data_IF_388904892103
#
_entry.id   IF_388904892103
#
_cell.length_a   1.000
_cell.length_b   1.000
_cell.length_c   1.000
_cell.angle_alpha   90.00
_cell.angle_beta   90.00
_cell.angle_gamma   90.00
#
_symmetry.space_group_name_H-M   'P 1'
#
loop_
_entity.id
_entity.type
_entity.pdbx_description
1 polymer ?
#
# COMPACT_ATOMS: atom_id res chain seq x y z
N UNK A 1 38.31 61.96 -6.78
CA UNK A 1 37.91 63.53 -7.32
C UNK A 1 36.76 63.52 -7.79
N UNK A 2 35.88 64.73 -7.18
CA UNK A 2 34.85 65.10 -7.46
C UNK A 2 34.44 65.99 -8.45
N UNK A 3 33.09 66.16 -9.08
CA UNK A 3 32.11 67.45 -9.60
C UNK A 3 30.71 67.24 -9.50
N UNK A 4 30.02 68.13 -8.11
CA UNK A 4 29.46 69.05 -8.42
C UNK A 4 28.24 69.43 -9.21
N UNK A 5 27.20 69.66 -9.01
CA UNK A 5 26.14 70.13 -9.37
C UNK A 5 25.72 71.54 -9.81
N UNK A 6 24.81 72.06 -9.72
CA UNK A 6 23.93 72.30 -9.50
C UNK A 6 22.34 72.98 -10.25
N UNK A 7 21.58 72.70 -9.75
CA UNK A 7 20.04 73.80 -9.23
C UNK A 7 19.90 74.80 -10.44
N UNK A 8 18.54 74.80 -11.06
CA UNK A 8 18.03 75.75 -10.70
C UNK A 8 16.65 75.62 -11.63
N UNK A 9 15.22 76.34 -9.81
CA UNK A 9 14.27 76.60 -9.78
C UNK A 9 13.58 77.61 -10.90
N UNK A 10 12.66 77.72 -11.20
CA UNK A 10 11.04 78.90 -11.49
C UNK A 10 9.97 78.30 -10.84
N UNK A 11 9.70 80.05 -10.18
CA UNK A 11 8.54 79.89 -9.65
C UNK A 11 7.80 80.66 -11.03
N UNK A 12 6.73 80.23 -11.41
CA UNK A 12 5.37 81.58 -11.81
C UNK A 12 4.32 81.25 -11.52
N UNK A 13 3.33 81.99 -10.67
CA UNK A 13 2.15 81.92 -10.34
C UNK A 13 1.22 82.70 -11.60
N UNK A 14 0.26 82.00 -11.39
CA UNK A 14 -1.08 82.78 -12.08
C UNK A 14 -2.30 82.17 -11.60
N UNK A 15 -3.16 82.87 -10.67
CA UNK A 15 -4.88 82.66 -10.22
C UNK A 15 -5.68 82.52 -11.45
N UNK A 16 -6.97 81.62 -11.62
CA UNK A 16 -7.76 82.12 -11.99
C UNK A 16 -9.45 81.28 -11.88
N UNK A 17 -9.91 81.20 -10.91
CA UNK A 17 -11.79 80.97 -10.84
C UNK A 17 -11.76 79.84 -10.80
N UNK A 18 -12.73 79.51 -10.11
CA UNK A 18 -13.59 78.54 -9.49
C UNK A 18 -14.86 78.74 -10.72
N UNK A 19 -15.34 77.47 -10.76
CA UNK A 19 -17.19 77.28 -10.22
C UNK A 19 -16.97 76.36 -9.91
N UNK A 20 -17.96 75.97 -8.29
CA UNK A 20 -18.56 75.06 -7.99
C UNK A 20 -19.44 73.49 -9.00
N UNK A 21 -18.49 72.35 -9.14
CA UNK A 21 -19.72 71.20 -9.56
C UNK A 21 -19.71 70.34 -7.91
N UNK A 22 -21.42 70.70 -8.05
CA UNK A 22 -21.48 69.33 -6.82
C UNK A 22 -21.39 68.08 -6.98
N UNK A 23 -20.86 67.29 -6.84
CA UNK A 23 -20.47 65.62 -7.04
C UNK A 23 -21.45 65.10 -5.74
N UNK A 24 -22.66 64.75 -5.98
CA UNK A 24 -23.18 63.50 -5.23
C UNK A 24 -22.64 62.49 -5.38
N UNK A 25 -22.01 61.98 -4.28
CA UNK A 25 -21.18 60.99 -3.35
C UNK A 25 -22.44 60.11 -3.79
N UNK A 26 -22.26 58.72 -4.45
CA UNK A 26 -23.27 57.68 -4.51
C UNK A 26 -21.93 56.85 -3.82
N UNK A 27 -22.02 56.47 -1.98
CA UNK A 27 -21.24 55.05 -1.61
C UNK A 27 -22.23 54.22 -1.71
N UNK A 28 -21.48 53.48 -2.58
CA UNK A 28 -21.68 52.00 -3.04
C UNK A 28 -21.43 51.31 -1.95
N UNK A 29 -22.10 50.79 -0.90
CA UNK A 29 -21.59 49.38 0.03
C UNK A 29 -21.36 48.48 -0.26
N UNK A 30 -20.07 48.28 -0.74
CA UNK A 30 -19.93 46.47 -0.99
C UNK A 30 -20.21 45.88 0.07
N UNK A 31 -21.03 44.76 0.60
CA UNK A 31 -21.04 44.17 1.53
C UNK A 31 -20.30 42.84 0.99
N UNK A 32 -19.41 42.85 1.56
CA UNK A 32 -18.16 41.66 1.28
C UNK A 32 -18.90 40.93 2.53
N UNK A 33 -19.99 39.70 1.86
CA UNK A 33 -20.74 37.94 2.79
C UNK A 33 -18.67 37.69 2.53
N UNK A 34 -18.20 37.70 3.57
CA UNK A 34 -17.83 36.66 4.24
C UNK A 34 -18.42 35.50 4.59
N UNK A 35 -18.36 34.39 3.72
CA UNK A 35 -18.45 33.17 3.48
C UNK A 35 -17.03 32.46 4.41
N UNK A 36 -18.05 32.55 5.42
CA UNK A 36 -17.06 31.50 6.46
C UNK A 36 -17.40 30.02 6.33
N UNK A 37 -16.81 29.46 5.26
CA UNK A 37 -16.80 28.18 5.18
C UNK A 37 -15.86 27.47 6.51
N UNK A 38 -16.81 27.63 7.57
CA UNK A 38 -16.87 26.48 8.71
C UNK A 38 -16.56 25.16 7.90
N UNK A 39 -15.16 24.80 7.37
CA UNK A 39 -14.59 23.60 7.11
C UNK A 39 -14.92 23.02 8.57
N UNK A 40 -15.70 21.95 8.72
CA UNK A 40 -16.15 20.86 9.71
C UNK A 40 -14.54 19.62 9.72
N UNK A 41 -13.90 19.97 10.48
CA UNK A 41 -12.68 19.38 10.42
C UNK A 41 -13.23 18.14 10.43
N UNK A 42 -13.34 17.26 9.41
CA UNK A 42 -13.74 15.85 9.41
C UNK A 42 -13.14 14.92 10.40
N UNK A 43 -13.44 14.53 11.14
CA UNK A 43 -12.65 13.67 12.44
C UNK A 43 -12.13 12.40 11.45
N UNK A 44 -11.34 12.47 11.79
CA UNK A 44 -9.70 11.00 11.17
C UNK A 44 -10.91 9.72 12.09
N UNK A 45 -10.72 8.73 10.66
CA UNK A 45 -11.20 7.51 11.07
C UNK A 45 -10.73 7.22 12.14
N UNK A 46 -12.11 6.49 13.25
CA UNK A 46 -11.70 5.55 14.20
C UNK A 46 -12.06 4.35 14.31
N UNK A 47 -11.24 3.15 14.94
CA UNK A 47 -11.60 1.44 14.73
C UNK A 47 -11.47 1.48 15.53
N UNK A 48 -12.55 -0.15 15.92
CA UNK A 48 -12.48 -0.55 16.60
C UNK A 48 -12.22 -2.48 16.39
N UNK A 49 -11.49 -3.16 17.53
CA UNK A 49 -11.77 -4.94 16.99
C UNK A 49 -12.73 -5.28 16.86
N UNK A 50 -13.22 -6.04 15.89
CA UNK A 50 -13.88 -7.08 15.91
C UNK A 50 -13.64 -8.28 16.74
N UNK A 51 -13.63 -8.60 17.76
CA UNK A 51 -13.90 -9.88 18.64
C UNK A 51 -14.49 -10.91 18.19
N UNK A 52 -15.53 -11.31 17.69
CA UNK A 52 -15.83 -12.41 16.91
C UNK A 52 -15.85 -12.41 15.95
N UNK A 53 -14.95 -11.98 15.05
CA UNK A 53 -14.52 -12.05 13.26
C UNK A 53 -13.13 -12.33 13.86
N UNK A 54 -12.65 -13.33 12.63
CA UNK A 54 -13.66 -14.78 12.08
C UNK A 54 -14.17 -15.60 12.78
N UNK A 55 -15.17 -16.03 12.10
CA UNK A 55 -16.16 -17.48 13.10
C UNK A 55 -14.89 -18.15 12.94
N UNK A 56 -14.78 -18.83 13.92
CA UNK A 56 -14.13 -20.16 14.54
C UNK A 56 -15.02 -21.27 14.86
N UNK A 57 -14.52 -22.69 14.45
CA UNK A 57 -13.39 -22.54 13.75
C UNK A 57 -12.32 -22.50 12.90
N UNK A 58 -11.57 -22.33 12.20
CA UNK A 58 -11.54 -21.43 10.55
C UNK A 58 -11.10 -23.02 9.93
N UNK A 59 -12.51 -23.33 9.36
CA UNK A 59 -12.53 -24.56 8.50
C UNK A 59 -14.13 -24.67 8.16
N UNK A 60 -14.13 -25.58 7.17
CA UNK A 60 -15.32 -25.79 6.17
C UNK A 60 -16.03 -27.01 6.44
N UNK A 61 -14.60 -28.16 6.61
CA UNK A 61 -14.60 -29.68 6.35
C UNK A 61 -15.08 -30.37 7.65
N UNK A 62 -14.90 -29.27 8.91
CA UNK A 62 -14.81 -30.06 10.21
C UNK A 62 -13.82 -30.27 10.73
N UNK A 63 -12.77 -30.48 9.96
CA UNK A 63 -11.41 -30.95 10.81
C UNK A 63 -11.17 -29.55 11.71
N UNK A 64 -9.94 -29.13 12.40
CA UNK A 64 -9.32 -28.05 13.17
C UNK A 64 -8.35 -27.45 11.19
N UNK A 65 -8.20 -26.65 11.47
CA UNK A 65 -7.07 -25.97 10.23
C UNK A 65 -5.98 -25.16 11.30
N UNK A 66 -5.09 -25.23 11.40
CA UNK A 66 -4.13 -24.58 11.64
C UNK A 66 -3.25 -24.42 10.49
N UNK A 67 -2.89 -22.17 10.72
CA UNK A 67 -2.68 -21.38 9.60
C UNK A 67 -1.21 -21.26 10.29
N UNK A 68 0.01 -21.42 8.90
CA UNK A 68 1.01 -20.81 9.20
C UNK A 68 1.15 -19.16 9.14
N UNK A 69 2.03 -18.34 8.98
CA UNK A 69 2.35 -17.39 8.91
C UNK A 69 1.34 -16.62 7.49
N UNK A 70 0.63 -15.80 8.21
CA UNK A 70 -0.41 -15.22 6.48
C UNK A 70 0.54 -14.14 6.24
N UNK A 71 0.70 -14.31 4.77
CA UNK A 71 1.83 -13.99 3.69
C UNK A 71 1.22 -12.48 3.08
N UNK A 72 -0.06 -12.83 2.55
CA UNK A 72 -0.92 -11.58 2.24
C UNK A 72 -2.84 -12.09 1.74
N UNK A 73 -3.07 -10.92 1.78
CA UNK A 73 -4.25 -11.36 1.94
C UNK A 73 -5.32 -10.25 0.80
N UNK A 74 -6.25 -10.38 -0.21
CA UNK A 74 -6.84 -9.58 -0.97
C UNK A 74 -8.43 -9.70 -0.48
N UNK A 75 -9.24 -8.86 -1.50
CA UNK A 75 -10.76 -8.40 -1.08
C UNK A 75 -11.18 -9.05 -2.62
N UNK A 76 -12.52 -9.29 -2.78
CA UNK A 76 -13.50 -8.63 -3.97
C UNK A 76 -14.33 -7.97 -3.29
N UNK A 77 -15.31 -7.17 -4.76
CA UNK A 77 -16.70 -6.47 -4.12
C UNK A 77 -17.69 -7.30 -3.58
N UNK A 78 -17.69 -7.88 -3.54
CA UNK A 78 -18.77 -9.09 -2.75
C UNK A 78 -18.29 -9.15 -0.68
N UNK A 79 -17.30 -8.72 -0.47
CA UNK A 79 -16.63 -8.83 0.72
C UNK A 79 -15.83 -9.46 0.71
N UNK A 80 -15.62 -10.82 -0.02
CA UNK A 80 -15.08 -12.28 0.14
C UNK A 80 -13.22 -11.89 0.59
N UNK A 81 -12.96 -12.29 1.38
CA UNK A 81 -11.40 -12.44 2.20
C UNK A 81 -10.48 -13.27 1.46
N UNK A 82 -9.63 -13.39 0.81
CA UNK A 82 -8.50 -14.14 0.39
C UNK A 82 -7.62 -14.60 1.38
N UNK A 83 -7.00 -15.08 2.04
CA UNK A 83 -5.79 -15.23 2.92
C UNK A 83 -4.58 -16.19 2.42
N UNK A 84 -3.75 -15.54 2.22
CA UNK A 84 -2.47 -16.85 1.57
C UNK A 84 -1.79 -17.29 3.12
N UNK A 85 -1.88 -18.16 2.98
CA UNK A 85 -1.64 -19.17 4.30
C UNK A 85 -0.01 -19.62 3.66
N UNK A 86 1.02 -19.55 4.48
CA UNK A 86 2.45 -19.89 3.99
C UNK A 86 2.53 -21.43 4.61
N UNK A 87 1.87 -21.73 5.39
CA UNK A 87 1.66 -23.34 5.52
C UNK A 87 3.53 -23.62 6.43
N UNK A 88 4.10 -22.40 6.74
CA UNK A 88 5.31 -22.71 7.51
C UNK A 88 4.66 -22.70 9.22
N UNK A 89 4.36 -24.62 9.58
CA UNK A 89 3.88 -24.33 10.43
C UNK A 89 4.96 -25.78 11.56
N UNK A 90 5.21 -25.51 12.56
CA UNK A 90 6.39 -27.11 12.87
C UNK A 90 5.20 -27.77 13.26
N UNK A 91 5.38 -29.01 12.39
CA UNK A 91 4.57 -30.11 12.64
C UNK A 91 3.81 -30.98 14.33
N UNK A 92 4.92 -30.51 15.27
CA UNK A 92 4.65 -30.20 16.18
C UNK A 92 3.38 -29.61 16.96
N UNK A 93 3.11 -28.80 16.49
CA UNK A 93 2.37 -27.64 16.67
C UNK A 93 1.01 -27.68 16.35
N UNK A 94 0.62 -28.88 15.02
CA UNK A 94 -0.82 -29.43 14.55
C UNK A 94 -1.07 -30.01 16.16
N UNK A 95 -0.94 -30.56 16.75
CA UNK A 95 -1.51 -31.21 18.01
C UNK A 95 -2.93 -31.47 17.77
N UNK A 96 -3.33 -32.13 16.56
CA UNK A 96 -4.33 -32.65 16.06
C UNK A 96 -5.24 -32.16 15.46
N UNK A 97 -4.88 -30.47 15.05
CA UNK A 97 -5.24 -30.03 13.62
C UNK A 97 -4.44 -30.43 12.50
N UNK A 98 -5.28 -30.05 11.46
CA UNK A 98 -4.67 -30.16 10.40
C UNK A 98 -4.27 -28.91 9.97
N UNK A 99 -2.80 -28.89 8.47
CA UNK A 99 -2.27 -27.87 7.83
C UNK A 99 -3.44 -27.26 6.95
N UNK A 100 -3.77 -25.83 7.25
CA UNK A 100 -4.71 -25.07 6.41
C UNK A 100 -4.07 -25.23 5.08
N UNK A 101 -5.30 -25.03 3.92
CA UNK A 101 -4.74 -24.91 2.47
C UNK A 101 -4.30 -23.61 2.66
N UNK A 102 -3.27 -23.85 1.46
CA UNK A 102 -2.53 -21.90 0.43
C UNK A 102 -3.09 -21.06 0.63
N UNK A 103 -4.58 -21.11 0.22
CA UNK A 103 -5.43 -19.77 0.21
C UNK A 103 -6.65 -20.31 0.61
N UNK A 104 -7.49 -19.66 1.62
CA UNK A 104 -8.51 -19.59 2.10
C UNK A 104 -9.54 -18.65 2.06
N UNK A 105 -10.58 -18.41 1.42
CA UNK A 105 -11.53 -17.77 1.19
C UNK A 105 -12.53 -17.69 2.55
N UNK A 106 -12.93 -16.58 3.05
CA UNK A 106 -13.96 -15.80 3.63
C UNK A 106 -15.21 -15.46 3.53
N UNK A 107 -16.09 -15.34 3.95
CA UNK A 107 -17.41 -14.52 3.45
C UNK A 107 -17.22 -13.18 4.69
N UNK A 108 -17.72 -12.56 4.00
CA UNK A 108 -17.90 -10.90 4.80
C UNK A 108 -18.33 -11.09 6.43
N UNK A 109 -19.47 -12.50 7.09
CA UNK A 109 -19.06 -12.65 8.04
C UNK A 109 -18.56 -13.39 8.85
N UNK A 110 -17.01 -13.48 7.87
CA UNK A 110 -15.90 -14.24 8.33
C UNK A 110 -16.43 -16.24 8.42
N UNK A 111 -17.17 -16.39 7.77
CA UNK A 111 -17.45 -18.15 7.85
C UNK A 111 -16.33 -18.71 6.57
N UNK A 112 -15.67 -19.70 6.84
CA UNK A 112 -14.90 -20.24 5.60
C UNK A 112 -15.75 -20.54 4.85
N UNK A 113 -15.66 -20.40 3.52
CA UNK A 113 -16.36 -20.37 2.14
C UNK A 113 -15.66 -22.12 1.96
N UNK A 114 -14.47 -21.66 1.55
CA UNK A 114 -13.57 -22.78 0.97
C UNK A 114 -11.80 -22.54 1.83
N UNK A 115 -11.25 -23.79 0.78
CA UNK A 115 -9.67 -23.69 0.93
C UNK A 115 -8.92 -24.83 0.03
N UNK A 116 -8.11 -23.89 -0.96
CA UNK A 116 -7.92 -24.53 -1.99
C UNK A 116 -5.78 -24.25 -1.73
N UNK A 117 -5.82 -24.90 -3.06
CA UNK A 117 -4.32 -25.02 -4.00
C UNK A 117 -3.80 -26.25 -3.59
N UNK A 118 -3.04 -26.74 -4.50
CA UNK A 118 -1.82 -27.40 -4.03
C UNK A 118 -0.57 -27.05 -4.20
N UNK A 119 0.23 -27.01 -2.51
CA UNK A 119 1.32 -26.17 -2.38
C UNK A 119 2.45 -26.87 -3.45
N UNK A 120 2.17 -28.03 -3.99
CA UNK A 120 3.26 -28.28 -5.45
C UNK A 120 3.31 -27.29 -6.60
N UNK A 121 2.06 -26.86 -6.73
CA UNK A 121 1.88 -25.75 -7.92
C UNK A 121 1.75 -24.39 -8.17
N UNK A 122 1.08 -23.97 -6.67
CA UNK A 122 0.91 -22.68 -6.14
C UNK A 122 2.16 -22.33 -5.63
N UNK A 123 3.67 -22.98 -5.54
CA UNK A 123 4.64 -22.46 -5.74
C UNK A 123 4.95 -21.90 -4.18
N UNK A 124 6.05 -21.58 -3.72
CA UNK A 124 6.21 -20.87 -2.14
C UNK A 124 6.67 -19.71 -1.80
N UNK A 125 6.13 -19.56 -0.48
CA UNK A 125 5.98 -18.02 -0.09
C UNK A 125 5.20 -17.03 -0.89
N UNK A 126 4.07 -17.32 -0.61
CA UNK A 126 2.79 -16.75 -1.02
C UNK A 126 3.23 -15.06 -0.01
N UNK A 127 2.83 -13.77 -0.90
CA UNK A 127 3.72 -12.85 -0.44
C UNK A 127 2.22 -11.43 -0.49
N UNK A 128 1.30 -11.74 -1.75
CA UNK A 128 0.48 -10.66 -2.04
C UNK A 128 -0.77 -11.30 -2.74
N UNK A 129 -2.07 -10.81 -3.19
CA UNK A 129 -3.10 -11.36 -4.22
C UNK A 129 -3.59 -9.97 -4.55
N UNK A 130 -4.39 -10.25 -5.56
CA UNK A 130 -5.49 -9.30 -6.59
C UNK A 130 -6.54 -10.18 -6.59
N UNK A 131 -7.64 -9.51 -6.64
CA UNK A 131 -9.57 -10.05 -7.11
C UNK A 131 -9.23 -9.14 -8.78
N UNK A 132 -9.20 -9.69 -9.84
CA UNK A 132 -9.54 -8.78 -10.66
C UNK A 132 -11.23 -8.37 -11.15
N UNK A 133 -11.84 -7.90 -12.04
CA UNK A 133 -12.85 -7.43 -12.28
C UNK A 133 -13.50 -8.42 -12.88
N UNK A 134 -13.67 -9.57 -13.42
CA UNK A 134 -14.01 -10.93 -12.94
C UNK A 134 -13.89 -12.00 -12.12
N UNK A 135 -13.26 -11.49 -11.03
CA UNK A 135 -12.88 -12.08 -10.22
C UNK A 135 -11.95 -13.11 -9.90
N UNK A 136 -10.99 -13.18 -10.81
CA UNK A 136 -10.26 -14.33 -10.40
C UNK A 136 -9.39 -13.98 -9.88
N UNK A 137 -8.29 -14.62 -8.93
CA UNK A 137 -7.63 -14.47 -7.78
C UNK A 137 -5.88 -14.23 -8.36
N UNK A 138 -5.54 -13.68 -8.58
CA UNK A 138 -4.08 -13.26 -8.78
C UNK A 138 -3.03 -13.53 -7.42
N UNK A 139 -1.87 -14.82 -7.64
CA UNK A 139 -1.02 -14.56 -6.59
C UNK A 139 0.20 -14.38 -6.97
N UNK A 140 0.94 -13.70 -5.71
CA UNK A 140 2.04 -13.71 -5.85
C UNK A 140 3.02 -14.62 -5.20
N UNK A 141 3.51 -15.21 -6.01
CA UNK A 141 4.66 -16.52 -5.20
C UNK A 141 5.90 -15.71 -5.13
N UNK A 142 6.65 -15.52 -3.87
CA UNK A 142 7.65 -14.83 -3.89
C UNK A 142 8.85 -15.62 -3.60
N UNK A 143 8.86 -16.49 -2.71
CA UNK A 143 9.69 -17.80 -3.30
C UNK A 143 10.09 -18.98 -3.99
N UNK A 144 8.78 -18.88 -5.50
CA UNK A 144 9.37 -19.07 -6.69
C UNK A 144 9.58 -18.19 -7.82
N UNK A 145 9.75 -16.72 -7.40
CA UNK A 145 9.22 -15.82 -8.41
C UNK A 145 8.55 -15.83 -9.63
N UNK A 146 7.31 -16.45 -9.34
CA UNK A 146 6.43 -16.87 -10.63
C UNK A 146 4.83 -15.84 -9.78
N UNK A 147 4.39 -14.98 -10.90
CA UNK A 147 2.67 -14.48 -10.67
C UNK A 147 1.69 -15.59 -11.08
N UNK A 148 0.76 -15.59 -10.71
CA UNK A 148 -0.19 -16.95 -11.03
C UNK A 148 -1.90 -16.24 -11.01
N UNK A 149 -2.48 -16.66 -11.86
CA UNK A 149 -3.74 -16.05 -11.75
C UNK A 149 -4.58 -17.04 -12.03
N UNK A 150 -5.35 -18.07 -11.03
CA UNK A 150 -6.50 -18.88 -11.16
C UNK A 150 -7.99 -18.39 -11.34
N UNK A 151 -8.47 -19.09 -11.28
CA UNK A 151 -10.30 -18.86 -11.79
C UNK A 151 -10.96 -18.33 -10.33
N UNK A 152 -12.05 -17.84 -10.33
CA UNK A 152 -12.67 -17.43 -8.92
C UNK A 152 -13.05 -18.54 -8.37
N UNK A 153 -13.00 -19.79 -8.44
CA UNK A 153 -13.26 -20.48 -7.45
C UNK A 153 -11.65 -21.42 -7.17
N UNK A 154 -10.65 -20.85 -7.69
CA UNK A 154 -9.37 -21.70 -7.42
C UNK A 154 -9.33 -23.22 -8.27
N UNK A 155 -10.14 -23.69 -8.68
CA UNK A 155 -9.91 -24.70 -9.34
C UNK A 155 -8.81 -24.76 -10.61
N UNK A 156 -8.92 -23.51 -11.25
CA UNK A 156 -7.41 -23.81 -12.73
C UNK A 156 -6.85 -22.80 -12.57
N UNK A 157 -5.58 -23.09 -12.82
CA UNK A 157 -4.36 -22.06 -13.24
C UNK A 157 -4.77 -21.29 -14.16
N UNK A 158 -4.85 -20.57 -14.62
CA UNK A 158 -5.56 -20.11 -15.70
C UNK A 158 -4.37 -19.01 -16.28
N UNK A 159 -3.02 -18.56 -15.51
CA UNK A 159 -1.92 -18.01 -16.32
C UNK A 159 -1.19 -18.43 -15.25
N UNK A 160 0.24 -18.38 -16.02
CA UNK A 160 1.64 -18.01 -14.81
C UNK A 160 2.45 -16.98 -15.89
N UNK A 161 2.84 -16.37 -14.61
CA UNK A 161 4.11 -15.33 -15.50
C UNK A 161 5.51 -15.47 -14.87
N UNK A 162 6.35 -15.91 -15.55
CA UNK A 162 7.83 -16.27 -15.51
C UNK A 162 8.08 -17.92 -15.05
N UNK A 163 8.91 -18.13 -14.83
CA UNK A 163 9.46 -19.59 -14.56
C UNK A 163 9.86 -20.20 -13.41
N UNK A 164 9.19 -20.91 -12.88
CA UNK A 164 8.90 -21.29 -11.58
C UNK A 164 10.21 -22.07 -10.68
N UNK A 165 10.73 -21.60 -9.63
CA UNK A 165 12.32 -21.52 -9.26
C UNK A 165 13.14 -20.65 -10.25
N UNK A 166 12.88 -20.14 -11.29
CA UNK A 166 13.90 -19.47 -12.15
C UNK A 166 13.87 -17.89 -11.41
N UNK A 167 14.97 -16.64 -11.75
CA UNK A 167 15.38 -15.25 -10.73
C UNK A 167 15.58 -14.53 -12.02
N UNK A 168 15.18 -13.53 -12.07
CA UNK A 168 15.76 -12.28 -12.82
C UNK A 168 16.97 -12.14 -12.49
N UNK A 169 18.17 -12.91 -12.20
CA UNK A 169 19.53 -12.47 -12.02
C UNK A 169 20.48 -13.67 -12.85
N UNK A 170 22.12 -12.67 -13.08
CA UNK A 170 23.58 -13.67 -13.80
C UNK A 170 23.07 -14.61 -14.16
N UNK A 171 22.54 -16.18 -13.24
CA UNK A 171 22.51 -17.36 -13.59
C UNK A 171 21.26 -18.45 -13.32
N UNK A 172 20.17 -16.96 -13.26
CA UNK A 172 18.83 -17.72 -12.99
C UNK A 172 18.72 -17.88 -11.57
N UNK A 173 19.45 -17.96 -10.41
CA UNK A 173 19.01 -18.64 -9.24
C UNK A 173 18.99 -17.31 -8.27
N UNK A 174 18.41 -17.52 -7.04
CA UNK A 174 18.39 -16.21 -5.99
C UNK A 174 20.01 -15.97 -5.46
N UNK A 175 21.13 -16.78 -6.06
CA UNK A 175 22.02 -16.39 -5.36
C UNK A 175 23.35 -15.40 -6.53
N UNK A 176 22.19 -15.07 -8.20
CA UNK A 176 22.70 -15.14 -8.92
C UNK A 176 22.43 -13.32 -8.47
N UNK A 177 23.14 -12.52 -9.25
CA UNK A 177 22.92 -11.10 -8.97
C UNK A 177 21.67 -10.66 -10.12
N UNK A 178 21.33 -9.76 -9.52
CA UNK A 178 19.54 -9.09 -9.90
C UNK A 178 20.12 -8.11 -11.16
N UNK A 179 18.75 -8.61 -12.05
CA UNK A 179 19.48 -7.65 -13.49
C UNK A 179 18.25 -6.39 -13.66
N UNK A 180 17.11 -6.39 -12.77
CA UNK A 180 16.41 -5.90 -13.55
C UNK A 180 15.92 -5.70 -15.24
N UNK A 181 15.97 -6.78 -15.61
CA UNK A 181 15.58 -7.20 -17.09
C UNK A 181 14.37 -6.43 -17.90
N UNK A 182 14.52 -6.21 -18.58
CA UNK A 182 13.17 -6.07 -19.74
C UNK A 182 12.21 -7.45 -20.33
N UNK A 183 12.19 -8.40 -18.86
CA UNK A 183 11.67 -9.58 -19.19
C UNK A 183 10.42 -9.54 -18.16
N UNK A 184 9.44 -10.52 -18.30
CA UNK A 184 8.42 -11.34 -17.27
C UNK A 184 8.94 -12.30 -16.56
N UNK A 185 10.22 -12.32 -15.62
CA UNK A 185 10.46 -12.82 -14.81
C UNK A 185 11.22 -12.14 -14.08
N UNK A 186 11.05 -12.51 -12.36
CA UNK A 186 10.88 -11.69 -11.74
C UNK A 186 12.18 -12.26 -10.46
N UNK A 187 12.57 -11.09 -9.27
CA UNK A 187 13.54 -11.17 -8.52
C UNK A 187 13.14 -11.21 -7.08
N UNK A 188 11.82 -12.22 -6.30
CA UNK A 188 11.02 -12.11 -5.06
C UNK A 188 10.41 -10.93 -5.60
N UNK A 189 9.45 -10.92 -6.67
CA UNK A 189 8.02 -10.54 -6.58
C UNK A 189 7.38 -9.85 -5.19
N UNK A 190 7.02 -9.16 -4.69
CA UNK A 190 6.65 -8.68 -3.38
C UNK A 190 4.55 -8.45 -3.93
N UNK A 191 4.53 -7.86 -4.66
CA UNK A 191 3.34 -7.20 -4.69
C UNK A 191 2.58 -6.99 -6.16
N UNK A 192 1.01 -6.98 -6.36
CA UNK A 192 0.59 -7.32 -7.44
C UNK A 192 -0.42 -6.30 -7.35
N UNK A 193 -0.79 -5.32 -8.51
CA UNK A 193 -1.84 -4.65 -8.96
C UNK A 193 -2.67 -4.76 -10.45
N UNK A 194 -3.98 -4.98 -10.50
CA UNK A 194 -4.08 -4.94 -12.02
C UNK A 194 -5.09 -3.44 -12.19
N UNK A 195 -4.47 -2.85 -13.55
CA UNK A 195 -5.42 -1.78 -13.93
C UNK A 195 -6.62 -2.32 -14.28
N UNK A 196 -7.49 -1.50 -13.40
CA UNK A 196 -9.16 -1.96 -13.90
C UNK A 196 -9.39 -1.99 -15.42
N UNK A 197 -8.56 -0.34 -15.92
CA UNK A 197 -8.72 0.29 -17.04
C UNK A 197 -8.53 -0.42 -18.88
N UNK A 198 -7.04 -0.46 -18.40
CA UNK A 198 -6.33 -1.14 -19.31
C UNK A 198 -6.17 -3.11 -19.70
N UNK A 199 -6.28 -3.10 -18.01
CA UNK A 199 -5.75 -4.65 -17.42
C UNK A 199 -4.12 -5.08 -17.57
N UNK A 200 -3.83 -3.90 -17.74
CA UNK A 200 -2.26 -4.25 -17.22
C UNK A 200 -1.69 -4.37 -15.83
N UNK A 201 -1.23 -5.04 -16.04
CA UNK A 201 -0.51 -6.00 -14.76
C UNK A 201 0.70 -4.94 -13.66
N UNK A 202 1.11 -4.87 -13.11
CA UNK A 202 2.11 -3.95 -11.89
C UNK A 202 2.36 -5.02 -11.17
N UNK A 203 3.67 -5.18 -11.13
CA UNK A 203 4.37 -5.90 -10.23
C UNK A 203 5.55 -5.38 -9.38
N UNK A 204 5.45 -5.06 -8.37
CA UNK A 204 6.72 -4.26 -7.15
C UNK A 204 7.15 -6.06 -7.13
N UNK A 205 8.89 -5.94 -7.84
CA UNK A 205 9.69 -6.73 -8.09
C UNK A 205 11.09 -6.26 -7.39
N UNK A 206 11.66 -6.76 -5.87
CA UNK A 206 12.41 -6.77 -5.39
C UNK A 206 11.84 -7.10 -3.63
N UNK A 207 11.59 -7.86 -3.05
CA UNK A 207 11.35 -8.05 -1.74
C UNK A 207 13.00 -7.53 -0.66
N UNK A 208 13.82 -8.12 -1.62
CA UNK A 208 15.22 -8.11 -0.85
C UNK A 208 16.34 -7.35 -1.14
N UNK A 209 17.01 -6.63 -0.22
CA UNK A 209 18.47 -6.08 -0.16
C UNK A 209 18.82 -6.75 -1.25
N UNK A 210 19.23 -6.34 -2.31
CA UNK A 210 20.23 -6.71 -3.67
C UNK A 210 19.55 -7.56 -4.61
N UNK A 211 18.49 -7.34 -4.17
CA UNK A 211 17.42 -8.11 -5.24
C UNK A 211 16.78 -7.43 -6.43
N UNK A 212 15.99 -7.65 -7.17
CA UNK A 212 15.55 -6.56 -7.94
C UNK A 212 14.73 -5.19 -7.40
N UNK A 213 14.82 -3.93 -8.21
CA UNK A 213 14.29 -2.68 -7.32
C UNK A 213 13.44 -1.92 -8.26
N UNK A 214 12.64 -2.54 -9.20
CA UNK A 214 11.92 -1.81 -10.26
C UNK A 214 10.18 -2.47 -9.75
N UNK A 215 9.05 -1.56 -10.74
CA UNK A 215 7.82 -1.98 -11.38
C UNK A 215 7.99 -2.05 -12.36
N UNK A 216 7.94 -3.63 -12.72
CA UNK A 216 7.27 -4.50 -13.45
C UNK A 216 6.10 -3.94 -14.07
N UNK A 217 5.98 -4.01 -15.72
CA UNK A 217 4.55 -3.59 -15.68
C UNK A 217 4.42 -4.09 -17.64
N UNK A 218 3.66 -5.29 -17.22
CA UNK A 218 3.32 -6.02 -18.27
C UNK A 218 1.59 -6.03 -18.65
N UNK A 219 1.16 -6.25 -20.39
CA UNK A 219 -0.08 -6.44 -20.69
C UNK A 219 -0.81 -7.74 -19.79
N UNK A 220 -2.08 -7.55 -20.40
CA UNK A 220 -3.22 -8.52 -20.17
C UNK A 220 -2.83 -9.65 -20.10
N UNK A 221 -1.99 -10.08 -20.97
CA UNK A 221 -1.60 -11.27 -21.40
C UNK A 221 0.10 -11.76 -21.17
N UNK A 222 0.17 -10.55 -19.63
CA UNK A 222 1.38 -11.43 -19.39
C UNK A 222 2.99 -11.01 -20.00
N UNK A 223 3.03 -10.09 -20.75
CA UNK A 223 3.52 -10.10 -21.96
C UNK A 223 4.58 -8.71 -21.24
N UNK A 224 5.98 -8.56 -21.11
CA UNK A 224 6.29 -7.11 -20.99
C UNK A 224 6.40 -5.94 -21.44
N UNK A 225 5.79 -5.27 -20.66
CA UNK A 225 5.88 -4.03 -21.60
C UNK A 225 7.11 -2.78 -21.42
N UNK A 226 6.88 -2.73 -20.07
CA UNK A 226 8.14 -1.92 -19.34
C UNK A 226 8.26 -1.66 -18.04
N UNK A 227 8.82 -0.66 -17.96
CA UNK A 227 9.37 -1.07 -16.09
C UNK A 227 10.21 0.57 -15.45
N UNK A 228 9.65 0.92 -14.34
CA UNK A 228 10.91 2.08 -14.07
C UNK A 228 11.51 1.18 -12.50
N UNK A 229 12.58 2.23 -12.11
CA UNK A 229 12.94 1.74 -11.03
C UNK A 229 12.66 2.67 -9.67
N UNK A 230 12.49 2.37 -8.22
CA UNK A 230 12.71 3.48 -7.27
C UNK A 230 13.71 4.48 -7.55
N UNK A 231 12.78 5.90 -7.09
CA UNK A 231 13.88 6.79 -7.05
C UNK A 231 14.70 7.17 -5.96
N UNK A 232 15.98 7.04 -6.28
CA UNK A 232 17.01 7.53 -4.94
C UNK A 232 17.33 8.49 -5.07
N UNK A 233 17.89 8.81 -3.67
CA UNK A 233 18.92 9.98 -3.48
C UNK A 233 20.28 9.61 -3.72
N UNK A 234 21.28 10.97 -3.45
CA UNK A 234 22.21 10.45 -4.17
C UNK A 234 23.27 9.84 -2.90
N UNK A 235 22.82 9.92 -1.80
CA UNK A 235 23.43 9.05 -0.51
C UNK A 235 22.93 8.02 -0.31
N UNK A 236 21.48 7.38 -1.64
CA UNK A 236 20.91 6.10 -0.77
C UNK A 236 21.55 5.23 -1.94
N UNK A 237 21.51 3.95 -1.63
CA UNK A 237 22.86 2.36 -2.48
C UNK A 237 21.52 1.86 -2.70
N UNK A 238 21.12 1.25 -4.58
CA UNK A 238 20.61 0.63 -4.84
C UNK A 238 20.14 -0.62 -4.32
N UNK A 239 21.46 -0.71 -3.67
CA UNK A 239 21.16 -2.37 -3.27
C UNK A 239 20.06 -1.96 -1.13
N UNK A 240 20.06 -1.02 -0.97
CA UNK A 240 18.90 -0.72 -0.01
C UNK A 240 17.56 -0.74 -0.09
N UNK A 241 16.95 -0.58 -1.83
CA UNK A 241 15.35 -0.58 -2.40
C UNK A 241 15.42 -2.40 -1.69
N UNK A 242 14.01 -1.54 -1.14
CA UNK A 242 13.12 -3.16 -0.82
C UNK A 242 11.53 -2.51 -1.43
N UNK A 243 11.33 -2.96 -2.67
CA UNK A 243 9.95 -2.37 -3.00
C UNK A 243 8.70 -3.79 -1.90
N UNK A 244 7.92 -3.24 -1.35
CA UNK A 244 7.06 -4.70 -0.73
C UNK A 244 5.42 -4.61 -0.71
N UNK A 245 5.24 -3.17 -1.46
CA UNK A 245 4.00 -3.31 -1.84
C UNK A 245 3.91 -2.41 -2.88
N UNK A 246 2.80 -2.27 -3.50
CA UNK A 246 2.26 -2.09 -4.94
C UNK A 246 0.65 -1.99 -4.75
N UNK A 247 0.32 -0.80 -5.17
CA UNK A 247 -1.66 -0.14 -4.61
C UNK A 247 -1.56 0.77 -6.08
N UNK A 248 -2.80 0.96 -6.89
CA UNK A 248 -2.97 1.64 -8.49
C UNK A 248 -4.18 2.50 -7.77
N UNK A 249 -4.37 4.06 -7.21
CA UNK A 249 -5.52 4.55 -6.97
C UNK A 249 -6.70 4.85 -7.85
N UNK A 250 -7.62 4.73 -7.58
CA UNK A 250 -8.77 5.75 -8.56
C UNK A 250 -8.56 6.66 -9.55
N UNK A 251 -7.54 7.65 -8.54
CA UNK A 251 -7.21 9.28 -10.34
C UNK A 251 -5.85 8.33 -10.78
N UNK A 252 -5.52 7.19 -10.81
CA UNK A 252 -4.26 6.34 -11.69
C UNK A 252 -3.06 6.88 -11.00
N UNK A 253 -2.80 7.20 -10.24
CA UNK A 253 -1.29 6.86 -9.31
C UNK A 253 -1.10 5.90 -8.73
N UNK A 254 0.15 5.42 -8.55
CA UNK A 254 1.05 4.11 -8.59
C UNK A 254 1.80 4.35 -7.03
N UNK A 255 1.04 3.78 -5.86
CA UNK A 255 1.80 3.86 -4.68
C UNK A 255 2.80 2.74 -4.41
N UNK A 256 3.96 2.80 -4.26
CA UNK A 256 4.99 1.74 -3.76
C UNK A 256 5.94 1.93 -2.61
N UNK A 257 5.47 1.09 -1.79
CA UNK A 257 6.26 0.92 -0.42
C UNK A 257 7.65 0.59 -0.95
N UNK A 258 8.63 1.64 -0.22
CA UNK A 258 9.93 1.82 -0.15
C UNK A 258 10.15 1.41 1.02
N UNK A 259 10.51 -0.09 1.56
CA UNK A 259 10.05 -0.16 3.29
C UNK A 259 11.28 0.00 3.97
N UNK A 260 12.64 -0.08 3.52
CA UNK A 260 13.63 0.13 4.09
C UNK A 260 13.77 1.54 4.13
N UNK A 261 13.57 2.45 2.98
CA UNK A 261 13.75 3.83 3.22
C UNK A 261 12.42 4.51 4.15
N UNK A 262 12.00 3.97 4.93
CA UNK A 262 10.29 4.44 5.53
C UNK A 262 9.92 5.39 4.77
N UNK A 263 9.50 5.03 3.36
CA UNK A 263 8.58 6.10 2.23
C UNK A 263 7.61 4.96 1.30
N UNK A 264 6.85 5.47 1.10
CA UNK A 264 6.03 5.77 0.03
C UNK A 264 6.45 6.15 -1.28
N UNK A 265 6.80 6.18 -2.04
CA UNK A 265 6.59 6.55 -3.66
C UNK A 265 5.70 6.65 -4.63
N UNK A 266 5.24 7.43 -5.06
CA UNK A 266 4.01 7.95 -5.83
C UNK A 266 4.32 7.97 -7.36
N UNK A 267 4.35 7.41 -8.33
CA UNK A 267 3.91 7.65 -9.52
C UNK A 267 2.73 7.62 -10.47
N UNK A 268 3.13 8.03 -11.56
CA UNK A 268 2.20 8.02 -12.66
C UNK A 268 2.03 6.16 -13.10
N UNK A 269 1.27 5.84 -13.52
CA UNK A 269 1.09 4.31 -14.95
C UNK A 269 2.34 4.33 -15.18
N UNK A 270 2.51 5.40 -16.26
CA UNK A 270 3.81 5.64 -16.50
C UNK A 270 5.25 5.24 -16.28
N UNK A 271 5.49 5.61 -14.98
CA UNK A 271 6.44 5.50 -13.83
C UNK A 271 7.18 6.99 -13.78
N UNK A 272 6.62 7.90 -14.48
CA UNK A 272 7.32 9.17 -13.73
C UNK A 272 6.82 9.48 -12.42
N UNK A 273 7.69 10.01 -11.71
CA UNK A 273 7.85 10.22 -10.20
C UNK A 273 6.57 11.58 -9.72
N UNK A 274 6.12 11.04 -9.32
CA UNK A 274 4.99 12.30 -8.66
C UNK A 274 5.56 13.24 -6.96
N UNK A 275 5.82 12.30 -6.14
CA UNK A 275 6.40 12.32 -4.98
C UNK A 275 6.47 11.38 -3.94
N UNK A 276 7.29 11.51 -2.90
CA UNK A 276 7.48 11.01 -1.45
C UNK A 276 6.17 11.34 -1.12
N UNK A 277 6.12 10.20 0.08
CA UNK A 277 4.63 10.34 1.18
C UNK A 277 6.12 9.07 2.01
N UNK A 278 6.49 10.28 3.23
CA UNK A 278 7.68 9.76 4.17
C UNK A 278 6.56 9.30 5.50
N UNK A 279 7.28 8.40 5.78
CA UNK A 279 6.30 7.36 6.98
C UNK A 279 7.38 7.20 8.25
N UNK A 280 7.97 8.80 8.28
CA UNK A 280 9.03 8.60 9.66
C UNK A 280 9.11 7.31 10.89
N UNK A 281 9.89 6.76 11.44
CA UNK A 281 9.41 5.85 12.43
C UNK A 281 10.10 6.81 13.09
N UNK A 282 9.07 6.70 14.76
CA UNK A 282 9.28 7.40 15.86
C UNK A 282 8.74 6.61 17.05
N UNK A 283 8.91 6.41 17.96
CA UNK A 283 10.39 7.23 18.33
C UNK A 283 11.29 6.08 17.79
N UNK A 284 12.80 6.64 16.94
CA UNK A 284 13.86 5.95 16.57
C UNK A 284 14.44 5.41 17.81
N UNK A 285 13.88 5.08 18.94
CA UNK A 285 14.82 4.69 19.73
C UNK A 285 13.80 3.35 20.55
N UNK A 286 12.67 3.04 20.13
CA UNK A 286 12.05 1.68 20.23
C UNK A 286 12.87 0.74 20.21
N UNK A 287 12.40 -0.16 21.73
CA UNK A 287 12.98 -1.12 22.07
C UNK A 287 12.86 -2.38 21.02
N UNK A 288 12.06 -2.06 19.83
CA UNK A 288 11.40 -2.81 18.92
C UNK A 288 12.77 -2.78 18.01
N UNK A 289 13.22 -1.78 17.54
CA UNK A 289 14.69 -1.50 16.60
C UNK A 289 15.58 -2.33 17.03
N UNK A 290 15.21 -3.49 16.29
CA UNK A 290 16.23 -4.91 16.23
C UNK A 290 18.02 -4.62 15.81
N UNK A 291 18.85 -4.79 16.57
CA UNK A 291 20.08 -4.73 15.84
C UNK A 291 20.38 -5.37 14.78
N UNK A 292 19.38 -6.17 14.13
CA UNK A 292 19.56 -6.27 13.02
C UNK A 292 18.96 -5.81 11.91
N UNK A 293 18.56 -4.34 12.27
CA UNK A 293 17.86 -3.27 10.65
C UNK A 293 16.91 -3.85 11.25
N UNK A 294 15.80 -2.08 10.91
CA UNK A 294 14.49 -1.83 10.78
C UNK A 294 13.42 -2.76 9.75
N UNK A 295 12.62 -3.17 10.39
CA UNK A 295 11.35 -3.66 9.79
C UNK A 295 10.81 -3.18 8.26
N UNK A 296 10.65 -1.70 8.80
CA UNK A 296 10.75 -0.43 7.77
C UNK A 296 9.11 0.01 8.33
N UNK A 297 8.71 1.35 8.34
CA UNK A 297 7.59 1.92 8.59
C UNK A 297 6.26 2.02 7.55
N UNK A 298 6.86 1.54 5.77
CA UNK A 298 5.99 1.63 5.06
C UNK A 298 6.18 -0.51 4.21
N UNK A 299 5.69 -0.95 4.79
CA UNK A 299 5.58 -1.90 4.55
C UNK A 299 4.07 -2.44 3.77
N UNK A 300 3.23 -2.25 3.94
CA UNK A 300 2.21 -2.46 2.94
C UNK A 300 0.70 -0.88 3.57
N UNK A 301 0.21 -0.95 2.55
CA UNK A 301 -0.74 0.28 2.04
C UNK A 301 -2.04 -0.40 1.44
N UNK A 302 -3.40 0.32 2.48
CA UNK A 302 -4.51 0.12 1.30
C UNK A 302 -5.51 1.56 1.47
N UNK A 303 -6.16 2.00 0.65
CA UNK A 303 -6.84 3.35 0.50
C UNK A 303 -8.28 3.12 1.26
N UNK A 304 -8.59 4.09 1.82
CA UNK A 304 -9.99 4.34 2.29
C UNK A 304 -10.84 3.90 0.42
N UNK A 305 -12.38 3.56 1.05
CA UNK A 305 -13.18 2.91 0.10
C UNK A 305 -13.73 4.06 -0.14
N UNK A 306 -13.81 5.12 0.26
CA UNK A 306 -14.21 7.03 -0.14
C UNK A 306 -13.97 7.28 -1.80
N UNK A 307 -14.64 7.91 -2.83
CA UNK A 307 -14.59 7.78 -3.99
C UNK A 307 -13.52 8.35 -4.30
N UNK A 308 -12.55 9.52 -3.16
CA UNK A 308 -11.57 10.48 -3.48
C UNK A 308 -10.10 9.47 -2.68
N UNK A 309 -10.48 8.27 -2.24
CA UNK A 309 -9.71 7.56 -1.28
C UNK A 309 -8.77 8.82 -0.39
N UNK A 310 -9.44 9.46 0.06
CA UNK A 310 -9.15 10.30 1.24
C UNK A 310 -7.85 10.14 1.95
N UNK A 311 -7.89 8.76 2.91
CA UNK A 311 -6.86 7.94 3.51
C UNK A 311 -6.18 7.16 2.97
N UNK A 312 -5.26 6.58 3.56
CA UNK A 312 -3.84 6.07 3.03
C UNK A 312 -3.67 5.30 4.65
N UNK A 313 -4.06 3.77 4.54
CA UNK A 313 -3.86 3.41 5.78
C UNK A 313 -2.05 2.22 5.53
N UNK A 314 -1.36 2.41 6.18
CA UNK A 314 -0.09 2.11 6.74
C UNK A 314 0.17 1.17 7.38
N UNK A 315 0.84 -0.52 7.19
CA UNK A 315 1.47 -1.11 8.01
C UNK A 315 2.61 -0.33 8.37
N UNK A 316 3.50 0.19 9.91
CA UNK A 316 4.42 0.46 10.42
C UNK A 316 4.61 -0.83 11.20
N UNK A 317 5.46 -1.39 10.52
CA UNK A 317 6.53 -2.89 11.39
C UNK A 317 7.14 -2.29 12.18
N UNK A 318 7.75 -1.20 12.44
CA UNK A 318 8.73 -0.57 13.46
C UNK A 318 7.85 -0.09 14.66
N UNK A 319 6.52 0.43 14.42
CA UNK A 319 5.87 0.75 15.85
C UNK A 319 4.75 -0.09 15.79
N UNK A 320 4.59 -1.41 14.92
CA UNK A 320 4.08 -2.35 15.37
C UNK A 320 2.27 -1.75 15.38
N UNK A 321 2.28 -1.15 14.08
CA UNK A 321 0.28 -0.17 14.24
C UNK A 321 0.34 -0.03 12.91
N UNK A 322 -0.90 0.40 12.75
CA UNK A 322 -1.52 1.38 11.62
C UNK A 322 -1.75 2.68 11.35
N UNK A 323 -0.71 2.94 10.35
CA UNK A 323 -0.89 4.55 10.67
C UNK A 323 -2.24 4.72 9.55
N UNK A 324 -2.95 5.86 10.16
CA UNK A 324 -3.38 7.10 8.55
C UNK A 324 -3.05 7.66 8.50
N UNK A 325 -3.06 8.14 7.43
CA UNK A 325 -2.38 9.47 6.25
C UNK A 325 -3.38 9.92 5.79
N UNK A 326 -3.39 11.33 5.33
CA UNK A 326 -4.09 12.21 4.41
C UNK A 326 -2.97 11.79 3.31
N UNK A 327 -4.18 10.82 2.09
CA UNK A 327 -3.29 10.31 0.95
C UNK A 327 -2.75 11.30 0.05
N UNK A 328 -3.33 12.76 -0.10
CA UNK A 328 -2.51 14.17 -0.98
C UNK A 328 -1.62 14.54 -0.20
N UNK A 329 -1.66 14.91 0.59
CA UNK A 329 -0.42 15.83 1.67
C UNK A 329 0.60 14.72 2.29
N UNK A 330 0.01 13.17 2.47
CA UNK A 330 0.76 12.22 3.20
C UNK A 330 0.98 12.96 4.88
N UNK A 331 0.55 14.21 5.23
CA UNK A 331 0.27 13.98 6.67
C UNK A 331 0.02 13.08 7.38
N UNK A 332 0.43 12.49 8.48
CA UNK A 332 -0.24 11.54 9.52
C UNK A 332 -1.04 12.33 10.16
N UNK A 333 -2.30 11.26 10.07
CA UNK A 333 -3.44 11.87 11.09
C UNK A 333 -3.77 11.00 12.25
N UNK A 334 -3.26 10.08 12.49
CA UNK A 334 -3.57 9.26 13.78
C UNK A 334 -3.43 7.53 13.26
N UNK A 335 -3.59 7.16 14.13
CA UNK A 335 -3.18 5.21 14.28
C UNK A 335 -3.70 4.26 15.07
N UNK A 336 -3.94 3.19 14.55
CA UNK A 336 -4.65 2.06 16.05
C UNK A 336 -4.02 1.17 15.54
N UNK A 337 -4.35 -0.10 16.63
CA UNK A 337 -3.36 -1.45 17.39
C UNK A 337 -2.55 -1.19 18.35
N UNK A 338 -2.99 -2.25 19.15
CA UNK A 338 -2.63 -1.93 20.43
C UNK A 338 -1.02 -2.30 20.57
N UNK A 339 0.04 -1.71 19.79
CA UNK A 339 1.37 -2.29 20.01
C UNK A 339 1.76 -3.95 19.55
N UNK A 340 2.94 -4.54 20.09
CA UNK A 340 3.49 -5.95 19.83
C UNK A 340 3.01 -6.75 20.92
N UNK A 341 2.16 -7.45 20.10
CA UNK A 341 1.98 -8.94 21.37
C UNK A 341 1.12 -10.02 20.69
N UNK A 342 0.24 -10.61 21.27
CA UNK A 342 -0.57 -12.13 20.45
C UNK A 342 -1.99 -11.78 21.23
N UNK A 343 -2.02 -10.90 22.03
CA UNK A 343 -3.77 -10.75 22.56
C UNK A 343 -4.59 -9.89 21.53
N UNK A 344 -5.65 -9.72 21.33
CA UNK A 344 -6.58 -9.07 20.05
C UNK A 344 -6.44 -7.78 20.25
N UNK A 345 -6.41 -7.50 19.46
CA UNK A 345 -6.01 -5.65 19.30
C UNK A 345 -4.28 -5.16 19.00
N UNK A 346 -4.08 -6.32 19.35
CA UNK A 346 -2.20 -6.40 19.27
C UNK A 346 -1.86 -7.02 18.26
N UNK A 347 -0.23 -6.45 17.80
CA UNK A 347 0.15 -6.88 16.23
C UNK A 347 1.53 -7.94 16.64
N UNK A 348 1.74 -8.57 16.00
CA UNK A 348 2.72 -9.81 15.29
C UNK A 348 3.05 -9.84 14.40
N UNK A 349 4.03 -9.06 13.44
CA UNK A 349 4.14 -8.98 12.48
C UNK A 349 3.28 -8.69 11.28
N UNK A 350 2.30 -7.98 11.61
CA UNK A 350 1.31 -7.23 10.83
C UNK A 350 1.45 -7.27 9.04
N UNK A 351 1.31 -7.91 8.44
CA UNK A 351 2.05 -8.10 6.70
C UNK A 351 0.95 -7.95 5.71
N UNK A 352 -0.53 -8.02 6.20
CA UNK A 352 -1.36 -7.28 4.66
C UNK A 352 -2.64 -7.09 5.62
N UNK A 353 -2.77 -5.60 4.32
CA UNK A 353 -3.87 -5.07 5.00
C UNK A 353 -5.38 -4.77 3.97
N UNK A 354 -6.38 -5.14 3.60
CA UNK A 354 -7.19 -4.38 3.15
C UNK A 354 -8.41 -4.00 3.53
N UNK A 355 -9.16 -3.10 2.55
CA UNK A 355 -10.01 -2.02 3.05
C UNK A 355 -11.45 -2.44 2.38
N UNK A 356 -12.64 -2.89 3.14
CA UNK A 356 -14.25 -3.36 2.53
C UNK A 356 -14.59 -2.01 1.95
N UNK A 357 -15.93 -2.35 1.79
CA UNK A 357 -16.73 -1.38 1.32
C UNK A 357 -17.64 -0.01 1.72
N UNK A 358 -17.43 -1.28 4.02
CA UNK A 358 -18.16 -0.46 4.64
C UNK A 358 -17.13 0.63 5.45
N UNK A 359 -16.02 0.28 4.54
CA UNK A 359 -14.12 0.93 5.56
C UNK A 359 -14.09 0.24 6.87
N UNK A 360 -13.95 -0.85 7.11
CA UNK A 360 -13.34 -1.63 7.87
C UNK A 360 -12.18 -2.38 7.39
N UNK A 361 -11.13 -2.53 8.71
CA UNK A 361 -9.41 -2.77 8.10
C UNK A 361 -9.54 -4.52 8.06
N UNK A 362 -9.11 -4.82 7.68
CA UNK A 362 -9.17 -6.61 8.00
C UNK A 362 -7.39 -6.61 7.82
N UNK A 363 -6.65 -6.77 9.19
CA UNK A 363 -4.79 -7.06 9.49
C UNK A 363 -4.26 -8.31 9.23
N UNK A 364 -3.84 -8.59 8.03
CA UNK A 364 -3.07 -10.51 8.32
C UNK A 364 -1.69 -10.06 8.97
N UNK A 365 -1.38 -11.18 9.99
CA UNK A 365 -0.42 -11.26 10.40
C UNK A 365 0.80 -12.64 10.37
N UNK A 366 1.72 -11.97 9.78
CA UNK A 366 2.97 -13.48 9.22
C UNK A 366 3.08 -13.80 10.71
N UNK A 367 3.81 -13.03 11.66
CA UNK A 367 4.23 -13.69 13.09
C UNK A 367 3.21 -13.98 14.06
N UNK A 368 1.93 -13.49 13.94
CA UNK A 368 0.66 -13.54 14.65
C UNK A 368 -0.25 -14.86 14.24
N UNK A 369 -0.01 -15.58 13.05
CA UNK A 369 -0.51 -16.61 12.47
C UNK A 369 -2.30 -16.33 12.68
N UNK A 370 -2.82 -15.21 12.19
CA UNK A 370 -4.40 -14.85 12.23
C UNK A 370 -4.20 -13.52 11.36
N UNK A 371 -5.89 -13.21 10.96
CA UNK A 371 -6.52 -11.97 10.84
C UNK A 371 -7.27 -11.47 11.58
N UNK A 372 -7.28 -10.21 11.68
CA UNK A 372 -8.15 -9.58 12.56
C UNK A 372 -9.23 -8.76 11.86
N UNK A 373 -10.37 -8.33 12.62
CA UNK A 373 -11.16 -7.22 11.47
C UNK A 373 -11.25 -6.06 12.94
N UNK A 374 -11.22 -4.55 11.93
CA UNK A 374 -11.18 -3.64 12.97
C UNK A 374 -12.13 -3.08 12.28
N UNK A 375 -13.78 -2.49 13.05
CA UNK A 375 -14.47 -1.73 12.09
C UNK A 375 -14.69 -0.50 12.30
N UNK A 376 -14.89 0.29 11.62
CA UNK A 376 -14.82 1.62 11.33
C UNK A 376 -15.67 2.31 12.34
N UNK A 377 -15.28 3.25 12.99
CA UNK A 377 -16.47 4.05 14.03
C UNK A 377 -17.49 4.90 13.60
N UNK A 378 -18.32 5.19 13.87
CA UNK A 378 -19.57 6.32 12.94
C UNK A 378 -19.07 7.90 13.88
#
# INVERSE_FOLDING_TARGET
>A
MPIKSPIKRVCLSSRVGTPALVMKTISVFMLYAIQSSSSFAQSVPQFELDPLWPNLPLSNTGEFWLTGGLGGMCMDDRGHVFLLNRQDVVPDDLDGAVLAPPVIELDEDGNVLRGWGDPELIGDRLHDCHVDAEHNIWLVASGTGVIQKYSSDGSELLMQIGETGRYDSSDGSREGRALNSDRAQFFLPASIDVDAESGNIFVADGEVVGGNHRVAVLDRNGQFLYQWQLRRTESESDLEATLHCLRISNDGLVYVCDRLADRIQVFDKMGNFVRFINNSFEPKTSPLNRSSGTRGTAVVLDFSHDAEQKYLYVINQNNVMVEILDRQSGERLGSFGGGPGRYRGQFTLPHSIAVDSSGDIYIAEQGGQRIQKFTLLP
#
